data_IF_597845114034
#
_entry.id   IF_597845114034
#
_cell.length_a   1.000
_cell.length_b   1.000
_cell.length_c   1.000
_cell.angle_alpha   90.00
_cell.angle_beta   90.00
_cell.angle_gamma   90.00
#
_symmetry.space_group_name_H-M   'P 1'
#
loop_
_entity.id
_entity.type
_entity.pdbx_description
1 polymer ?
#
# COMPACT_ATOMS: atom_id res chain seq x y z
N UNK A 1 -32.89 -2.94 -22.68
CA UNK A 1 -31.81 -3.06 -23.36
C UNK A 1 -29.93 -2.74 -22.29
N UNK A 2 -29.24 -3.85 -22.62
CA UNK A 2 -27.95 -3.76 -22.64
C UNK A 2 -27.36 -2.86 -22.93
N UNK A 3 -26.69 -2.14 -22.55
CA UNK A 3 -26.07 -0.53 -23.40
C UNK A 3 -24.88 -0.73 -22.66
N UNK A 4 -23.84 -1.44 -24.03
CA UNK A 4 -22.03 -1.70 -23.55
C UNK A 4 -21.37 -0.45 -23.47
N UNK A 5 -21.07 -0.73 -21.99
CA UNK A 5 -20.27 0.66 -21.38
C UNK A 5 -18.41 0.18 -21.98
N UNK A 6 -17.48 1.30 -22.48
CA UNK A 6 -16.63 1.66 -22.69
C UNK A 6 -15.90 2.16 -21.43
N UNK A 7 -15.15 1.62 -20.99
CA UNK A 7 -13.99 2.19 -19.70
C UNK A 7 -12.48 2.62 -20.63
N UNK A 8 -12.17 3.87 -19.92
CA UNK A 8 -11.30 4.23 -20.51
C UNK A 8 -10.25 4.51 -19.06
N UNK A 9 -8.82 4.57 -19.22
CA UNK A 9 -8.21 5.22 -18.32
C UNK A 9 -7.45 7.04 -18.98
N UNK A 10 -6.23 7.17 -18.57
CA UNK A 10 -6.15 8.29 -19.30
C UNK A 10 -5.47 8.21 -21.21
N UNK A 11 -6.00 7.27 -21.59
CA UNK A 11 -5.34 6.80 -22.73
C UNK A 11 -3.51 7.02 -23.01
N UNK A 12 -2.94 6.80 -22.04
CA UNK A 12 -1.35 6.93 -21.91
C UNK A 12 -0.60 6.06 -22.81
N UNK A 13 0.30 6.74 -23.83
CA UNK A 13 0.47 5.32 -24.75
C UNK A 13 1.48 4.37 -24.03
N UNK A 14 0.75 2.99 -24.37
CA UNK A 14 1.45 1.96 -23.92
C UNK A 14 1.19 1.59 -22.52
N UNK A 15 -0.07 2.18 -21.97
CA UNK A 15 -0.45 1.67 -20.80
C UNK A 15 -0.39 0.69 -20.12
N UNK A 16 -1.09 -0.03 -21.09
CA UNK A 16 -1.71 -1.14 -20.63
C UNK A 16 -3.09 -1.57 -19.99
N UNK A 17 -3.76 -0.24 -20.26
CA UNK A 17 -4.97 -0.17 -19.45
C UNK A 17 -5.96 -1.41 -19.95
N UNK A 18 -6.39 -2.00 -18.52
CA UNK A 18 -7.70 -3.13 -18.55
C UNK A 18 -6.39 -4.65 -19.00
N UNK A 19 -5.52 -4.46 -18.75
CA UNK A 19 -4.25 -5.50 -18.29
C UNK A 19 -4.44 -6.37 -16.82
N UNK A 20 -5.33 -5.76 -15.90
CA UNK A 20 -5.94 -6.44 -14.82
C UNK A 20 -6.91 -6.13 -14.77
N UNK A 21 -7.92 -6.76 -14.12
CA UNK A 21 -9.47 -6.29 -13.64
C UNK A 21 -9.86 -6.78 -12.23
N UNK A 22 -10.07 -6.26 -11.29
CA UNK A 22 -11.03 -6.60 -10.22
C UNK A 22 -12.28 -5.97 -9.81
N UNK A 23 -13.19 -6.63 -8.99
CA UNK A 23 -14.31 -6.60 -8.56
C UNK A 23 -13.86 -5.88 -7.05
N UNK A 24 -14.25 -4.77 -6.47
CA UNK A 24 -13.36 -4.49 -5.11
C UNK A 24 -14.62 -4.31 -3.78
N UNK A 25 -15.59 -4.55 -4.50
CA UNK A 25 -16.84 -4.15 -3.59
C UNK A 25 -17.24 -2.88 -3.49
N UNK A 26 -18.34 -2.12 -2.64
CA UNK A 26 -18.72 -1.06 -3.15
C UNK A 26 -17.92 -0.42 -1.89
N UNK A 27 -16.76 0.76 -2.29
CA UNK A 27 -15.90 1.49 -1.41
C UNK A 27 -16.51 2.47 -1.19
N UNK A 28 -17.71 3.50 -1.80
CA UNK A 28 -17.97 4.97 -1.62
C UNK A 28 -19.36 4.34 -0.85
N UNK A 29 -19.68 3.62 0.04
CA UNK A 29 -21.08 2.95 0.65
C UNK A 29 -22.13 3.48 -0.49
N UNK A 30 -22.17 3.22 -1.29
CA UNK A 30 -23.28 3.89 -1.98
C UNK A 30 -24.25 2.92 -2.32
N UNK A 31 -24.05 1.25 -2.31
CA UNK A 31 -24.87 0.30 -2.31
C UNK A 31 -24.49 -0.48 -3.83
N UNK A 32 -23.44 0.08 -4.34
CA UNK A 32 -23.32 -0.46 -5.68
C UNK A 32 -22.18 -1.08 -6.01
N UNK A 33 -21.83 -2.07 -6.86
CA UNK A 33 -20.28 -2.68 -6.98
C UNK A 33 -19.35 -1.98 -7.84
N UNK A 34 -18.02 -1.43 -7.08
CA UNK A 34 -17.06 -0.49 -8.03
C UNK A 34 -16.12 -1.94 -8.33
N UNK A 35 -15.20 -1.63 -9.38
CA UNK A 35 -14.27 -2.21 -10.04
C UNK A 35 -12.71 -0.94 -9.97
N UNK A 36 -11.90 -2.29 -10.07
CA UNK A 36 -10.43 -1.31 -10.26
C UNK A 36 -9.49 -2.02 -11.62
N UNK A 37 -9.11 -1.62 -12.61
CA UNK A 37 -8.52 -1.65 -13.30
C UNK A 37 -7.22 -1.20 -13.56
N UNK A 38 -5.95 -2.28 -14.11
CA UNK A 38 -5.06 -1.79 -13.46
C UNK A 38 -4.02 -1.47 -15.45
N UNK A 39 -2.86 -0.31 -15.22
CA UNK A 39 -2.40 -0.11 -16.18
C UNK A 39 -0.70 0.21 -16.02
N UNK A 40 -0.60 -1.46 -16.01
CA UNK A 40 0.87 -1.70 -15.49
C UNK A 40 2.32 -0.59 -15.63
N UNK A 41 1.88 -0.40 -17.13
CA UNK A 41 2.96 0.41 -18.11
C UNK A 41 3.00 1.95 -18.45
N UNK A 42 1.73 1.89 -17.48
CA UNK A 42 1.86 3.79 -17.46
C UNK A 42 2.79 4.17 -16.75
N UNK A 43 3.15 5.54 -17.09
CA UNK A 43 4.18 6.22 -16.67
C UNK A 43 5.82 5.86 -16.53
N UNK A 44 6.22 5.38 -17.82
CA UNK A 44 7.21 4.53 -18.00
C UNK A 44 7.70 3.66 -16.66
N UNK A 45 6.51 2.38 -17.18
CA UNK A 45 6.24 1.32 -15.80
C UNK A 45 6.15 1.88 -14.22
N UNK A 46 5.61 2.93 -14.28
CA UNK A 46 5.35 3.21 -12.66
C UNK A 46 3.48 3.05 -12.39
N UNK A 47 3.33 1.80 -13.39
CA UNK A 47 1.86 2.00 -13.48
C UNK A 47 0.64 2.88 -12.36
N UNK A 48 -0.44 2.57 -12.86
CA UNK A 48 -1.62 2.62 -12.37
C UNK A 48 -2.88 2.32 -12.06
N UNK A 49 -3.68 2.21 -10.64
CA UNK A 49 -4.81 1.49 -10.95
C UNK A 49 -5.99 2.49 -10.89
N UNK A 50 -7.06 2.41 -11.75
CA UNK A 50 -8.10 3.49 -11.57
C UNK A 50 -9.13 2.91 -11.79
N UNK A 51 -10.17 3.35 -10.58
CA UNK A 51 -11.18 2.80 -9.75
C UNK A 51 -12.48 3.22 -10.47
N UNK A 52 -13.51 2.63 -11.06
CA UNK A 52 -14.82 3.20 -11.19
C UNK A 52 -15.91 2.77 -10.61
N UNK A 53 -16.83 3.53 -10.26
CA UNK A 53 -18.09 3.17 -9.15
C UNK A 53 -19.30 2.83 -10.06
N UNK A 54 -19.64 1.85 -9.34
CA UNK A 54 -21.05 1.12 -9.62
C UNK A 54 -22.37 2.52 -9.77
N UNK A 55 -23.48 2.43 -10.39
CA UNK A 55 -24.68 3.24 -9.88
C UNK A 55 -25.57 1.92 -10.64
N UNK A 56 -27.11 2.83 -10.21
CA UNK A 56 -27.94 2.43 -10.80
C UNK A 56 -28.23 1.52 -12.63
N UNK A 57 -27.40 2.14 -13.14
CA UNK A 57 -27.62 1.75 -14.41
C UNK A 57 -26.23 1.31 -14.73
N UNK A 58 -25.04 0.75 -14.17
CA UNK A 58 -24.44 -0.30 -14.31
C UNK A 58 -23.06 0.75 -14.33
N UNK A 59 -21.93 0.68 -14.69
CA UNK A 59 -20.37 1.25 -14.08
C UNK A 59 -20.42 2.32 -14.57
N UNK A 60 -20.02 3.44 -14.04
CA UNK A 60 -19.51 4.95 -14.30
C UNK A 60 -18.79 5.01 -15.22
N UNK A 61 -18.48 5.30 -16.70
CA UNK A 61 -17.86 5.24 -17.43
C UNK A 61 -16.25 6.43 -17.15
N UNK A 62 -16.57 6.94 -15.95
CA UNK A 62 -15.79 7.74 -15.80
C UNK A 62 -14.92 7.38 -14.40
N UNK A 63 -13.33 6.95 -14.30
CA UNK A 63 -13.18 6.51 -13.52
C UNK A 63 -13.34 7.91 -12.12
N UNK A 64 -13.54 7.08 -10.82
CA UNK A 64 -13.64 8.14 -9.98
C UNK A 64 -12.01 8.68 -9.29
N UNK A 65 -11.14 8.03 -9.22
CA UNK A 65 -10.26 7.89 -8.62
C UNK A 65 -8.73 7.04 -9.55
N UNK A 66 -7.47 7.57 -9.29
CA UNK A 66 -6.44 6.98 -10.38
C UNK A 66 -5.17 7.43 -9.13
N UNK A 67 -5.01 5.60 -8.73
CA UNK A 67 -3.38 5.69 -7.92
C UNK A 67 -2.31 5.44 -8.53
N UNK A 68 -1.37 6.05 -8.56
CA UNK A 68 -0.04 6.29 -9.14
C UNK A 68 0.81 5.07 -8.70
N UNK A 69 1.45 3.92 -9.53
CA UNK A 69 2.25 3.51 -8.79
C UNK A 69 3.87 3.42 -8.53
N UNK A 70 4.32 5.24 -8.44
CA UNK A 70 5.07 5.52 -8.62
C UNK A 70 5.83 5.54 -7.08
N UNK A 71 4.91 6.19 -6.45
CA UNK A 71 5.37 6.30 -4.62
C UNK A 71 4.46 6.06 -3.57
N UNK A 72 4.73 5.50 -2.81
CA UNK A 72 3.55 5.84 -1.75
C UNK A 72 4.68 6.00 -0.19
N UNK A 73 4.06 7.30 0.07
CA UNK A 73 4.29 7.80 1.56
C UNK A 73 4.34 6.84 2.75
N UNK A 74 5.37 6.48 3.57
CA UNK A 74 5.38 5.54 4.47
C UNK A 74 5.61 6.35 5.74
N UNK A 75 4.94 6.43 6.90
CA UNK A 75 4.96 7.30 8.33
C UNK A 75 4.41 6.87 9.04
N UNK A 76 6.13 5.96 9.82
CA UNK A 76 6.09 5.43 11.19
C UNK A 76 5.58 6.58 12.19
N UNK A 77 4.09 5.88 13.38
CA UNK A 77 4.31 6.96 14.37
C UNK A 77 4.32 5.47 15.51
N UNK A 78 5.49 6.40 16.29
CA UNK A 78 5.77 5.65 17.92
C UNK A 78 4.49 6.33 18.69
N UNK A 79 3.44 5.13 19.26
CA UNK A 79 2.97 6.23 20.34
C UNK A 79 3.20 6.05 21.71
N UNK A 80 4.92 5.21 21.85
CA UNK A 80 5.50 5.31 22.99
C UNK A 80 6.77 5.34 23.45
N UNK A 81 7.76 6.90 23.99
CA UNK A 81 8.85 6.77 23.86
C UNK A 81 9.49 5.71 24.76
N UNK A 82 8.82 4.76 25.45
CA UNK A 82 9.58 4.09 26.40
C UNK A 82 9.78 2.73 26.49
N UNK A 83 10.02 2.36 25.46
CA UNK A 83 10.09 0.62 24.61
C UNK A 83 9.09 -0.16 24.25
N UNK A 84 7.59 -0.29 24.06
CA UNK A 84 7.10 -1.10 23.53
C UNK A 84 6.67 -1.24 22.01
N UNK A 85 7.07 -1.45 20.91
CA UNK A 85 6.37 -1.52 19.76
C UNK A 85 5.35 -1.67 19.36
N UNK A 86 4.56 -2.67 20.15
CA UNK A 86 2.85 -2.72 19.98
C UNK A 86 2.00 -2.00 19.54
N UNK A 87 2.21 -0.41 19.23
CA UNK A 87 1.07 0.38 19.45
C UNK A 87 2.09 1.43 18.12
N UNK A 88 2.77 0.86 17.32
CA UNK A 88 3.70 1.93 16.06
C UNK A 88 2.59 1.92 15.37
N UNK A 89 1.97 2.55 14.35
CA UNK A 89 1.18 2.79 13.27
C UNK A 89 2.23 3.01 12.08
N UNK A 90 1.78 2.32 10.98
CA UNK A 90 1.96 2.65 9.92
C UNK A 90 1.20 3.02 9.07
N UNK A 91 1.48 4.49 8.65
CA UNK A 91 0.40 4.78 7.64
C UNK A 91 0.88 5.03 6.17
N UNK A 92 0.32 4.81 5.23
CA UNK A 92 0.58 4.07 4.34
C UNK A 92 -0.17 5.91 3.32
N UNK A 93 -0.08 6.17 2.59
CA UNK A 93 -0.65 7.59 1.80
C UNK A 93 -0.01 7.21 0.25
N UNK A 94 -1.22 7.36 -0.51
CA UNK A 94 -1.01 7.96 -2.14
C UNK A 94 -1.69 9.16 -2.04
N UNK A 95 -0.23 9.97 -3.06
CA UNK A 95 -0.97 11.25 -3.34
C UNK A 95 -1.92 11.21 -4.88
N UNK A 96 -3.03 11.85 -4.88
CA UNK A 96 -4.13 11.43 -5.69
C UNK A 96 -3.29 12.50 -7.03
N UNK A 97 -3.37 12.27 -8.14
CA UNK A 97 -2.58 12.77 -9.22
C UNK A 97 -3.48 13.97 -9.35
N UNK A 98 -4.84 13.75 -9.31
CA UNK A 98 -6.26 14.63 -10.11
C UNK A 98 -6.87 15.85 -8.75
N UNK A 99 -6.08 15.73 -7.36
CA UNK A 99 -6.96 16.61 -6.72
C UNK A 99 -5.78 16.75 -5.71
N UNK A 100 -5.90 18.15 -5.49
CA UNK A 100 -4.53 19.04 -4.80
C UNK A 100 -4.39 18.29 -2.80
N UNK A 101 -5.87 17.83 -2.71
CA UNK A 101 -5.43 17.59 -1.62
C UNK A 101 -5.96 16.45 -0.94
N UNK A 102 -6.22 15.91 -1.61
CA UNK A 102 -6.44 14.43 -1.44
C UNK A 102 -5.07 13.22 -1.58
N UNK A 103 -5.78 12.80 -0.31
CA UNK A 103 -4.41 11.40 -0.07
C UNK A 103 -4.85 10.31 0.75
N UNK A 104 -4.91 9.04 -0.14
CA UNK A 104 -5.43 8.12 0.17
C UNK A 104 -4.57 7.25 1.79
N UNK A 105 -5.06 7.43 3.05
CA UNK A 105 -4.03 6.92 4.07
C UNK A 105 -4.76 4.98 4.23
N UNK A 106 -4.12 4.59 4.27
CA UNK A 106 -4.26 3.16 5.07
C UNK A 106 -3.42 3.50 6.43
N UNK A 107 -4.04 3.03 7.31
CA UNK A 107 -3.58 2.90 9.06
C UNK A 107 -3.09 1.67 8.84
N UNK A 108 -2.06 1.00 8.63
CA UNK A 108 -1.73 -0.51 9.95
C UNK A 108 -1.53 -0.48 11.12
N UNK A 109 -2.69 -0.91 12.04
CA UNK A 109 -2.46 -1.16 13.17
C UNK A 109 -1.68 -2.87 13.26
N UNK A 110 -0.36 -2.85 13.55
CA UNK A 110 0.11 -4.93 13.61
C UNK A 110 -0.50 -5.31 14.76
N UNK A 111 -1.38 -6.35 14.46
CA UNK A 111 -1.83 -7.34 15.34
C UNK A 111 -0.26 -8.40 15.10
N UNK A 112 0.67 -8.19 14.48
CA UNK A 112 2.19 -9.14 14.63
C UNK A 112 3.41 -8.32 14.46
N UNK A 113 3.86 -7.53 14.25
CA UNK A 113 5.33 -6.81 13.90
C UNK A 113 6.13 -8.70 14.17
N UNK A 114 6.44 -9.29 12.94
CA UNK A 114 7.89 -10.22 13.20
C UNK A 114 8.98 -9.18 13.35
N UNK A 115 9.67 -9.21 15.19
CA UNK A 115 11.24 -8.51 15.08
C UNK A 115 11.79 -9.28 14.36
N UNK A 116 12.34 -8.55 13.36
CA UNK A 116 13.67 -9.26 12.91
C UNK A 116 14.84 -8.23 14.21
N UNK A 117 14.95 -8.77 14.46
CA UNK A 117 16.00 -8.64 15.53
C UNK A 117 17.07 -9.65 15.09
N UNK A 118 18.15 -9.05 14.39
CA UNK A 118 18.88 -9.82 13.67
C UNK A 118 20.22 -8.56 13.36
N UNK A 119 21.46 -8.10 14.29
CA UNK A 119 22.71 -7.66 14.01
C UNK A 119 23.45 -6.82 15.01
N UNK A 120 22.61 -6.74 16.11
CA UNK A 120 23.46 -5.79 16.89
C UNK A 120 23.92 -6.44 18.16
N UNK A 121 23.11 -7.60 18.61
CA UNK A 121 23.71 -8.51 19.94
C UNK A 121 24.97 -8.96 19.50
N UNK A 122 25.62 -9.75 18.72
CA UNK A 122 26.37 -9.79 18.37
C UNK A 122 28.01 -9.58 18.19
N UNK A 123 27.84 -8.54 19.20
CA UNK A 123 28.95 -7.50 18.87
C UNK A 123 29.26 -6.89 20.13
N UNK A 124 28.56 -7.82 21.12
CA UNK A 124 28.64 -7.10 22.76
C UNK A 124 29.39 -8.66 23.48
N UNK A 125 29.13 -9.56 23.16
CA UNK A 125 29.62 -10.72 23.48
C UNK A 125 30.85 -11.26 23.64
N UNK A 126 31.80 -10.70 22.49
CA UNK A 126 33.11 -10.51 22.12
C UNK A 126 33.94 -10.38 23.21
N UNK A 127 33.92 -9.67 24.39
CA UNK A 127 34.67 -8.59 24.84
C UNK A 127 34.94 -9.18 26.39
N UNK A 128 33.66 -10.03 26.76
CA UNK A 128 33.70 -10.19 28.34
C UNK A 128 33.48 -12.09 28.85
N UNK A 129 34.61 -12.55 27.60
CA UNK A 129 35.05 -14.38 28.21
C UNK A 129 36.12 -13.83 29.39
N UNK A 130 36.25 -13.48 30.71
CA UNK A 130 37.22 -13.54 31.27
C UNK A 130 37.48 -15.45 31.46
N UNK A 131 38.70 -15.25 31.49
CA UNK A 131 39.39 -16.65 32.34
C UNK A 131 38.99 -16.57 33.34
N UNK A 132 38.55 -18.32 33.42
CA UNK A 132 38.74 -19.22 34.37
C UNK A 132 38.39 -20.67 33.98
N UNK A 133 39.47 -21.50 34.25
CA UNK A 133 39.66 -23.02 34.08
C UNK A 133 41.04 -22.83 33.56
N UNK A 134 42.20 -23.13 34.79
CA UNK A 134 43.09 -23.91 34.37
C UNK A 134 43.61 -24.20 36.16
N UNK A 135 42.61 -24.89 36.90
CA UNK A 135 43.03 -26.03 38.03
C UNK A 135 42.91 -27.47 37.88
N UNK A 136 44.23 -28.01 36.51
CA UNK A 136 44.42 -29.18 37.30
C UNK A 136 45.91 -29.16 36.96
N UNK A 137 46.74 -29.57 37.78
CA UNK A 137 48.16 -30.15 37.65
C UNK A 137 48.72 -29.61 39.21
#
# INVERSE_FOLDING_TARGET
>A
MEEDAILTGDNAFNAHFGECLAAIGDIDDDGYQDVAIGAPKEDDYGGAVYIYHGDATGITRKYSMKLAGRSFLVQAKSANPEHNLSDNSLDLSIPLIHETDATITGVVTPSSFVEIIEAEKNRKDSDESWDWMDKDH
#
